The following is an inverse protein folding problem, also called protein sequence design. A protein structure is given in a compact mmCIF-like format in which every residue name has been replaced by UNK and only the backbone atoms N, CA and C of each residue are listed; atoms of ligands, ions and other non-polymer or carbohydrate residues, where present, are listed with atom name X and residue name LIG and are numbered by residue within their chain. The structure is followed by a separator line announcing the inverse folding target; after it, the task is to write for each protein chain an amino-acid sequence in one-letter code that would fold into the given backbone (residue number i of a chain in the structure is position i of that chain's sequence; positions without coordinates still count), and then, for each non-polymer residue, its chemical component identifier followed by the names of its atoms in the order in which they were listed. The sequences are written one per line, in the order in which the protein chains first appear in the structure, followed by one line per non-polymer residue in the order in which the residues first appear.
data_IF_498155798947
#
_entry.id   IF_498155798947
#
_cell.length_a   1.000
_cell.length_b   1.000
_cell.length_c   1.000
_cell.angle_alpha   90.00
_cell.angle_beta   90.00
_cell.angle_gamma   90.00
#
_symmetry.space_group_name_H-M   'P 1'
#
loop_
_entity.id
_entity.type
_entity.pdbx_description
1 polymer ?
#
# COMPACT_ATOMS: atom_id res chain seq x y z
N UNK A 1 10.95 0.61 -14.32
CA UNK A 1 10.87 -1.02 -14.43
C UNK A 1 10.24 -0.71 -12.87
N UNK A 2 9.11 -1.73 -13.00
CA UNK A 2 7.96 -1.65 -11.77
C UNK A 2 8.85 -1.91 -10.47
N UNK A 3 8.28 -1.82 -9.57
CA UNK A 3 8.35 -1.76 -8.12
C UNK A 3 7.24 -2.83 -7.29
N UNK A 4 7.63 -4.16 -7.34
CA UNK A 4 6.20 -5.25 -6.21
C UNK A 4 6.47 -4.43 -4.96
N UNK A 5 5.52 -3.43 -4.41
CA UNK A 5 5.14 -3.77 -3.16
C UNK A 5 4.14 -4.19 -2.29
N UNK A 6 4.81 -4.45 -0.94
CA UNK A 6 3.00 -5.14 -0.16
C UNK A 6 3.32 -4.13 0.71
N UNK A 7 2.00 -3.89 0.68
CA UNK A 7 1.54 -3.02 2.24
C UNK A 7 0.88 -3.72 3.19
N UNK A 8 0.79 -3.22 4.27
CA UNK A 8 0.57 -4.08 5.85
C UNK A 8 -0.11 -3.07 6.46
N UNK A 9 -1.74 -2.79 6.36
CA UNK A 9 -2.83 -2.06 6.67
C UNK A 9 -2.81 -2.42 8.62
N UNK A 10 -2.39 -2.15 9.22
CA UNK A 10 -3.24 -2.56 10.98
C UNK A 10 -3.66 -1.64 11.44
N UNK A 11 -4.56 -1.97 12.34
CA UNK A 11 -5.74 -1.01 13.73
C UNK A 11 -4.35 -0.16 14.19
N UNK A 12 -4.82 0.33 15.44
CA UNK A 12 -3.93 0.73 16.78
C UNK A 12 -3.01 0.04 17.42
N UNK A 13 -3.43 -1.29 17.51
CA UNK A 13 -2.65 -2.21 18.35
C UNK A 13 -2.16 -3.31 17.08
N UNK A 14 -1.14 -3.04 15.84
CA UNK A 14 -0.56 -3.44 15.18
C UNK A 14 -1.63 -4.46 14.83
N UNK A 15 -2.76 -4.97 14.70
CA UNK A 15 -3.68 -6.24 14.24
C UNK A 15 -3.87 -5.74 12.46
N UNK A 16 -3.74 -6.97 11.37
CA UNK A 16 -4.07 -6.39 10.36
C UNK A 16 -5.03 -6.36 10.24
N UNK A 17 -5.35 -5.64 9.09
CA UNK A 17 -7.20 -4.91 9.12
C UNK A 17 -7.52 -5.24 7.83
N UNK A 18 -8.47 -6.33 7.54
CA UNK A 18 -8.31 -6.87 6.14
C UNK A 18 -10.07 -6.30 5.48
N UNK A 19 -9.61 -6.22 4.24
CA UNK A 19 -11.37 -5.58 3.44
C UNK A 19 -10.74 -3.85 3.25
N UNK A 20 -9.23 -3.29 3.44
CA UNK A 20 -9.37 -2.14 3.21
C UNK A 20 -8.84 -2.03 1.66
N UNK A 21 -9.58 -1.31 1.11
CA UNK A 21 -8.76 -0.79 0.06
C UNK A 21 -7.63 0.04 -0.30
N UNK A 22 -6.63 -0.24 -0.53
CA UNK A 22 -5.13 0.44 -0.90
C UNK A 22 -5.26 0.73 -2.44
N UNK A 23 -5.35 1.93 -2.64
CA UNK A 23 -4.72 2.44 -4.02
C UNK A 23 -3.51 3.36 -4.25
N UNK A 24 -3.01 3.12 -5.45
CA UNK A 24 -1.06 3.60 -5.22
C UNK A 24 -1.17 3.42 -6.72
N UNK A 25 -0.87 4.51 -7.45
CA UNK A 25 -0.58 4.84 -8.74
C UNK A 25 -2.05 4.25 -9.30
N UNK A 26 -1.85 3.15 -10.03
CA UNK A 26 -3.21 2.84 -10.90
C UNK A 26 -3.67 1.46 -9.88
N UNK A 27 -2.67 1.04 -9.32
CA UNK A 27 -2.92 -0.32 -9.03
C UNK A 27 -4.63 -0.29 -7.66
N UNK A 28 -5.20 -0.71 -7.60
CA UNK A 28 -6.03 -1.11 -6.52
C UNK A 28 -6.16 -2.57 -5.89
N UNK A 29 -5.92 -2.57 -4.72
CA UNK A 29 -5.88 -4.30 -3.97
C UNK A 29 -6.64 -3.62 -2.31
N UNK A 30 -7.46 -5.05 -2.79
CA UNK A 30 -8.24 -4.89 -1.07
C UNK A 30 -7.51 -5.92 -0.26
N UNK A 31 -7.06 -5.43 0.93
CA UNK A 31 -6.52 -6.28 2.28
C UNK A 31 -6.79 -7.48 2.35
N UNK A 32 -6.05 -8.51 1.89
CA UNK A 32 -6.90 -10.13 3.22
C UNK A 32 -6.83 -9.98 4.45
N UNK A 33 -7.52 -11.28 4.71
CA UNK A 33 -7.99 -11.17 6.49
C UNK A 33 -6.46 -10.85 7.14
N UNK A 34 -4.98 -10.89 6.98
CA UNK A 34 -3.90 -10.67 7.74
C UNK A 34 -3.74 -9.02 7.65
N UNK A 35 -4.53 -8.10 6.41
CA UNK A 35 -4.14 -7.00 5.98
C UNK A 35 -3.16 -6.57 5.46
N UNK A 36 -2.73 -8.09 4.75
CA UNK A 36 -1.91 -7.55 3.49
C UNK A 36 -2.37 -7.64 2.18
N UNK A 37 -1.45 -6.05 1.27
CA UNK A 37 -1.82 -6.32 -0.21
C UNK A 37 -0.91 -6.71 -1.03
N UNK A 38 -0.81 -6.68 -1.85
CA UNK A 38 0.49 -5.72 -3.41
C UNK A 38 0.30 -5.77 -4.13
N UNK A 39 1.09 -4.72 -4.68
CA UNK A 39 0.83 -4.23 -6.37
C UNK A 39 1.94 -4.18 -6.70
N UNK A 40 1.98 -3.78 -8.48
CA UNK A 40 3.18 -3.02 -9.24
C UNK A 40 2.90 -1.87 -9.08
N UNK A 41 3.95 -1.43 -8.35
CA UNK A 41 3.86 0.29 -8.64
C UNK A 41 5.03 0.79 -9.78
N UNK A 42 5.07 1.24 -10.80
CA UNK A 42 5.96 2.41 -11.92
C UNK A 42 6.91 3.17 -10.72
N UNK A 43 7.82 2.97 -11.04
CA UNK A 43 9.00 3.69 -10.64
C UNK A 43 8.84 5.79 -11.40
N UNK A 44 8.87 5.99 -9.94
CA UNK A 44 8.61 7.82 -10.32
C UNK A 44 7.90 8.46 -8.70
N UNK A 45 6.95 9.45 -8.80
CA UNK A 45 6.09 9.85 -7.44
C UNK A 45 4.78 9.26 -7.49
N UNK A 46 4.50 8.23 -6.48
CA UNK A 46 3.21 8.34 -6.24
C UNK A 46 2.39 8.39 -4.79
N UNK A 47 1.31 8.93 -5.12
CA UNK A 47 -0.01 8.60 -3.84
C UNK A 47 -0.66 7.50 -3.57
N UNK A 48 -0.44 7.10 -2.22
CA UNK A 48 -0.85 6.05 -1.84
C UNK A 48 -2.09 6.43 -0.93
N UNK A 49 -3.31 5.71 -1.02
CA UNK A 49 -4.65 5.91 -0.14
C UNK A 49 -4.90 4.48 0.51
N UNK A 50 -5.34 4.46 1.66
CA UNK A 50 -6.36 3.47 2.29
C UNK A 50 -7.63 4.24 2.31
N UNK A 51 -8.72 3.01 2.01
CA UNK A 51 -10.11 3.87 1.75
C UNK A 51 -10.51 5.49 1.34
N UNK A 52 -9.45 6.04 0.33
CA UNK A 52 -9.79 7.26 -0.01
C UNK A 52 -8.69 8.26 0.83
N UNK A 53 -8.16 7.72 1.98
CA UNK A 53 -7.30 8.85 3.16
C UNK A 53 -6.26 8.76 2.13
N UNK A 54 -5.31 9.82 1.93
CA UNK A 54 -4.05 9.80 1.54
C UNK A 54 -2.99 9.32 2.85
N UNK A 55 -2.19 8.46 2.78
CA UNK A 55 -1.50 8.06 3.96
C UNK A 55 0.41 8.38 3.36
N UNK A 56 0.51 8.34 1.94
CA UNK A 56 1.85 8.28 1.35
C UNK A 56 1.42 9.55 0.20
N UNK A 57 2.59 10.64 -0.31
CA UNK A 57 3.20 10.52 -1.22
C UNK A 57 4.54 11.05 -1.51
N UNK A 58 5.07 10.73 -2.63
CA UNK A 58 6.28 11.09 -3.00
C UNK A 58 6.82 9.55 -3.42
N UNK A 59 7.78 9.77 -3.57
CA UNK A 59 9.03 8.59 -4.42
C UNK A 59 8.46 7.05 -4.26
N UNK A 60 8.20 6.24 -5.19
CA UNK A 60 8.29 5.02 -4.67
C UNK A 60 9.24 4.04 -4.50
N UNK A 61 10.77 4.96 -4.29
CA UNK A 61 11.98 4.83 -4.13
C UNK A 61 12.16 4.88 -2.66
N UNK A 62 11.44 5.80 -2.06
CA UNK A 62 11.65 5.86 -0.98
C UNK A 62 10.50 5.28 0.29
N UNK A 63 9.56 4.05 -0.78
CA UNK A 63 8.76 2.89 0.23
C UNK A 63 9.89 2.40 0.41
N UNK A 64 10.04 2.06 2.32
CA UNK A 64 10.36 0.70 2.63
C UNK A 64 10.07 0.04 2.61
N UNK A 65 9.94 -1.42 1.64
CA UNK A 65 9.01 -2.35 2.03
C UNK A 65 10.02 -3.00 3.30
N UNK A 66 9.10 -3.55 4.71
CA UNK A 66 9.68 -4.19 5.36
C UNK A 66 9.87 -5.69 5.12
N UNK A 67 10.46 -5.95 4.39
CA UNK A 67 10.62 -7.98 3.93
C UNK A 67 9.95 -8.44 4.83
#
# INVERSE_FOLDING_TARGET
MGRLVKFSVVDGNGAGVGGQTVVAGEASVTTNVSGLGQALLEDGSTVITVNGVKVYEGPVAALKPLE
#
